data_IF_035455162996
#
_entry.id   IF_035455162996
#
_cell.length_a   1.000
_cell.length_b   1.000
_cell.length_c   1.000
_cell.angle_alpha   90.00
_cell.angle_beta   90.00
_cell.angle_gamma   90.00
#
_symmetry.space_group_name_H-M   'P 1'
#
loop_
_entity.id
_entity.type
_entity.pdbx_description
1 polymer ?
#
# COMPACT_ATOMS: atom_id res chain seq x y z
N UNK A 1 -19.04 31.73 -9.59
CA UNK A 1 -20.35 30.72 -8.04
C UNK A 1 -20.02 29.14 -8.95
N UNK A 2 -20.20 29.06 -10.34
CA UNK A 2 -20.31 27.40 -10.52
C UNK A 2 -18.38 26.88 -10.81
N UNK A 3 -17.53 28.34 -10.72
CA UNK A 3 -15.91 27.10 -10.70
C UNK A 3 -15.67 27.36 -9.32
N UNK A 4 -16.01 28.06 -8.94
CA UNK A 4 -15.73 27.86 -7.06
C UNK A 4 -16.49 26.59 -6.58
N UNK A 5 -17.44 26.04 -6.81
CA UNK A 5 -18.00 24.65 -7.04
C UNK A 5 -17.59 23.43 -6.97
N UNK A 6 -16.90 23.75 -8.44
CA UNK A 6 -15.85 22.63 -9.23
C UNK A 6 -14.98 21.95 -8.66
N UNK A 7 -14.04 23.46 -8.04
CA UNK A 7 -12.90 23.30 -7.83
C UNK A 7 -12.80 22.57 -6.38
N UNK A 8 -14.42 22.68 -5.39
CA UNK A 8 -14.50 22.35 -3.92
C UNK A 8 -14.61 20.66 -4.23
N UNK A 9 -15.56 20.26 -5.38
CA UNK A 9 -15.61 18.75 -5.46
C UNK A 9 -14.02 18.37 -5.91
N UNK A 10 -13.77 18.77 -6.73
CA UNK A 10 -12.61 18.42 -7.80
C UNK A 10 -11.43 17.36 -6.65
N UNK A 11 -11.03 18.01 -5.84
CA UNK A 11 -10.24 17.75 -4.93
C UNK A 11 -10.50 16.75 -4.01
N UNK A 12 -11.14 16.38 -2.95
CA UNK A 12 -11.85 14.95 -2.36
C UNK A 12 -12.31 13.89 -3.45
N UNK A 13 -12.72 14.47 -4.28
CA UNK A 13 -12.98 13.33 -6.11
C UNK A 13 -11.30 13.20 -6.15
N UNK A 14 -10.67 13.45 -6.22
CA UNK A 14 -9.38 12.75 -6.49
C UNK A 14 -8.57 11.99 -5.87
N UNK A 15 -8.68 12.38 -4.42
CA UNK A 15 -8.33 11.62 -3.09
C UNK A 15 -8.79 10.25 -2.78
N UNK A 16 -10.30 10.43 -3.18
CA UNK A 16 -11.30 9.30 -3.41
C UNK A 16 -10.60 8.08 -4.37
N UNK A 17 -10.37 8.79 -5.79
CA UNK A 17 -10.10 8.10 -6.61
C UNK A 17 -8.86 7.30 -6.62
N UNK A 18 -8.08 8.19 -6.34
CA UNK A 18 -6.62 7.81 -5.68
C UNK A 18 -6.50 6.50 -4.77
N UNK A 19 -6.93 6.31 -3.95
CA UNK A 19 -7.54 5.80 -2.60
C UNK A 19 -8.40 4.33 -3.37
N UNK A 20 -9.35 4.09 -4.23
CA UNK A 20 -9.66 3.38 -5.02
C UNK A 20 -8.70 2.81 -6.07
N UNK A 21 -7.37 3.53 -6.63
CA UNK A 21 -6.85 3.14 -7.71
C UNK A 21 -5.63 2.73 -6.52
N UNK A 22 -5.20 2.82 -5.65
CA UNK A 22 -4.28 2.09 -4.37
C UNK A 22 -4.68 0.84 -4.37
N UNK A 23 -6.33 0.70 -3.70
CA UNK A 23 -6.57 -0.37 -3.07
C UNK A 23 -6.42 -1.17 -4.16
N UNK A 24 -6.94 -1.39 -5.53
CA UNK A 24 -7.09 -1.85 -6.79
C UNK A 24 -5.53 -2.45 -7.25
N UNK A 25 -4.56 -1.69 -6.74
CA UNK A 25 -3.10 -2.02 -7.42
C UNK A 25 -2.61 -3.42 -6.07
N UNK A 26 -3.07 -2.82 -4.36
CA UNK A 26 -3.00 -3.97 -3.62
C UNK A 26 -3.80 -4.96 -3.81
N UNK A 27 -4.61 -4.97 -4.54
CA UNK A 27 -5.38 -6.28 -4.59
C UNK A 27 -4.85 -6.96 -5.63
N UNK A 28 -4.36 -6.53 -6.70
CA UNK A 28 -3.48 -7.20 -7.82
C UNK A 28 -2.07 -7.94 -6.82
N UNK A 29 -1.48 -6.93 -6.70
CA UNK A 29 -0.44 -7.98 -5.67
C UNK A 29 -0.78 -8.97 -5.32
N UNK A 30 -2.22 -8.75 -4.02
CA UNK A 30 -2.00 -10.21 -3.63
C UNK A 30 -2.47 -11.26 -4.41
N UNK A 31 -3.70 -10.94 -5.55
CA UNK A 31 -3.90 -12.16 -6.86
C UNK A 31 -2.24 -13.10 -7.30
N UNK A 32 -1.41 -11.95 -7.71
CA UNK A 32 -0.07 -12.35 -8.16
C UNK A 32 0.62 -13.03 -7.25
N UNK A 33 0.81 -12.41 -5.78
CA UNK A 33 1.79 -13.22 -4.89
C UNK A 33 1.11 -14.65 -4.56
N UNK A 34 -0.35 -14.40 -4.69
CA UNK A 34 -1.03 -15.75 -4.20
C UNK A 34 -0.78 -16.80 -4.96
N UNK A 35 -0.63 -16.07 -6.62
CA UNK A 35 -0.24 -17.10 -8.04
C UNK A 35 0.97 -17.53 -7.69
N UNK A 36 1.63 -17.81 -6.85
CA UNK A 36 3.27 -18.08 -7.35
C UNK A 36 4.19 -17.57 -7.77
N UNK A 37 3.91 -15.85 -8.03
CA UNK A 37 5.04 -15.07 -8.69
C UNK A 37 5.56 -14.20 -8.47
N UNK A 38 7.13 -14.93 -8.04
CA UNK A 38 8.06 -14.22 -6.97
C UNK A 38 8.27 -12.97 -7.62
N UNK A 39 8.02 -12.87 -8.82
CA UNK A 39 8.37 -10.85 -9.11
C UNK A 39 7.60 -10.07 -8.24
N UNK A 40 6.18 -10.39 -7.87
CA UNK A 40 5.23 -9.43 -7.26
C UNK A 40 5.66 -9.32 -5.87
N UNK A 41 6.53 -10.51 -5.32
CA UNK A 41 6.99 -10.06 -3.99
C UNK A 41 7.92 -8.80 -4.07
N UNK A 42 9.31 -9.23 -5.25
CA UNK A 42 10.13 -7.61 -5.72
C UNK A 42 9.54 -6.53 -5.51
N UNK A 43 8.25 -6.41 -6.47
CA UNK A 43 7.83 -4.82 -6.93
C UNK A 43 6.98 -4.36 -5.79
N UNK A 44 6.50 -5.60 -4.95
CA UNK A 44 5.96 -5.06 -3.59
C UNK A 44 6.70 -4.47 -2.53
N UNK A 45 8.19 -5.31 -2.52
CA UNK A 45 9.04 -4.50 -1.68
C UNK A 45 9.56 -3.36 -2.36
N UNK A 46 9.79 -3.34 -3.34
CA UNK A 46 10.67 -1.61 -3.84
C UNK A 46 9.37 -1.03 -3.88
N UNK A 47 8.22 -0.97 -4.27
CA UNK A 47 6.87 0.35 -4.01
C UNK A 47 7.15 0.31 -2.69
N UNK A 48 7.20 -0.42 -2.20
CA UNK A 48 7.20 -0.44 -0.15
C UNK A 48 8.61 0.55 0.37
N UNK A 49 9.77 0.73 -0.70
CA UNK A 49 10.73 1.06 -0.05
C UNK A 49 10.80 2.51 -1.26
N UNK A 50 10.46 2.88 -1.92
CA UNK A 50 10.17 3.91 -2.52
C UNK A 50 9.46 5.04 -1.71
N UNK A 51 8.30 4.28 -1.81
CA UNK A 51 6.57 5.14 -1.51
C UNK A 51 6.95 5.33 -0.10
N UNK A 52 7.57 4.43 1.42
CA UNK A 52 7.46 4.79 2.61
C UNK A 52 8.36 6.05 3.45
N UNK A 53 9.31 6.62 2.30
CA UNK A 53 10.05 8.04 2.16
C UNK A 53 9.30 9.06 2.07
N UNK A 54 8.03 9.20 1.25
CA UNK A 54 7.18 9.95 0.56
C UNK A 54 5.66 9.70 1.48
N UNK A 55 5.63 9.20 2.20
CA UNK A 55 4.64 8.83 2.90
C UNK A 55 4.92 9.56 4.41
N UNK A 56 5.88 9.55 5.32
CA UNK A 56 6.14 10.18 6.23
C UNK A 56 6.06 11.69 6.81
N UNK A 57 6.07 12.16 5.43
CA UNK A 57 5.56 14.09 5.48
C UNK A 57 3.78 14.34 5.61
N UNK A 58 2.95 13.82 4.72
CA UNK A 58 1.87 13.14 5.47
C UNK A 58 1.13 12.73 6.55
N UNK A 59 2.15 11.81 6.87
CA UNK A 59 1.61 10.99 8.05
C UNK A 59 1.94 11.94 9.36
N UNK A 60 3.29 12.61 9.34
CA UNK A 60 3.17 13.48 10.31
C UNK A 60 2.23 14.63 10.38
N UNK A 61 2.02 15.51 9.25
CA UNK A 61 0.84 16.00 8.83
C UNK A 61 -0.74 15.78 9.84
N UNK A 62 -0.81 14.55 9.24
CA UNK A 62 -2.39 13.50 9.67
C UNK A 62 -2.14 13.54 11.43
N UNK A 63 -1.29 13.47 11.81
CA UNK A 63 -0.44 13.29 13.04
C UNK A 63 -0.92 14.47 14.41
N UNK A 64 -0.32 15.26 13.71
CA UNK A 64 -0.74 16.28 13.87
C UNK A 64 -2.43 17.26 14.13
N UNK A 65 -2.60 17.21 13.18
CA UNK A 65 -4.39 17.47 12.87
C UNK A 65 -5.23 16.48 13.24
N UNK A 66 -5.19 15.06 13.16
CA UNK A 66 -6.27 14.25 13.91
C UNK A 66 -5.20 13.19 14.32
N UNK A 67 -5.13 12.78 15.43
CA UNK A 67 -4.19 12.11 16.03
C UNK A 67 -4.91 10.39 15.46
N UNK A 68 -5.86 10.12 15.71
CA UNK A 68 -6.59 9.27 15.20
C UNK A 68 -6.17 8.49 13.47
N UNK A 69 -6.13 9.59 12.54
CA UNK A 69 -5.83 9.27 11.24
C UNK A 69 -4.53 9.07 11.29
N UNK A 70 -3.98 9.65 12.26
CA UNK A 70 -2.19 9.68 12.29
C UNK A 70 -1.65 8.25 12.68
N UNK A 71 -2.52 7.71 13.61
CA UNK A 71 -2.06 6.50 14.31
C UNK A 71 -2.80 5.30 13.63
N UNK A 72 -3.81 5.38 12.52
CA UNK A 72 -4.19 4.15 11.93
C UNK A 72 -3.30 4.45 10.43
N UNK A 73 -2.67 5.81 10.02
CA UNK A 73 -1.45 5.22 9.07
C UNK A 73 -0.28 4.58 9.53
N UNK A 74 0.09 4.66 11.08
CA UNK A 74 1.15 3.98 11.65
C UNK A 74 1.17 2.78 11.76
N UNK A 75 -0.35 2.24 12.04
CA UNK A 75 -0.82 0.69 12.05
C UNK A 75 -0.47 0.21 10.78
N UNK A 76 -1.17 0.73 10.05
CA UNK A 76 -0.85 0.27 8.38
C UNK A 76 0.34 0.21 8.04
N UNK A 77 1.73 1.24 8.20
CA UNK A 77 3.05 0.85 8.09
C UNK A 77 3.29 -0.20 8.92
N UNK A 78 2.85 -0.77 10.25
CA UNK A 78 3.12 -1.60 10.78
C UNK A 78 2.44 -2.57 10.06
N UNK A 79 1.56 -2.88 9.87
CA UNK A 79 1.08 -3.97 8.93
C UNK A 79 1.63 -4.29 7.60
N UNK A 80 2.01 -3.30 7.29
CA UNK A 80 2.86 -3.84 5.82
C UNK A 80 4.14 -4.22 5.63
N UNK A 81 4.55 -3.94 6.76
CA UNK A 81 6.29 -4.13 7.09
C UNK A 81 5.94 -5.83 7.74
N UNK A 82 5.13 -6.31 8.31
CA UNK A 82 4.89 -7.35 8.76
C UNK A 82 4.44 -8.27 7.59
N UNK A 83 3.51 -7.89 6.91
CA UNK A 83 3.56 -8.40 5.22
C UNK A 83 4.29 -8.67 4.81
N UNK A 84 5.37 -8.05 4.48
CA UNK A 84 6.28 -8.34 3.78
C UNK A 84 7.63 -9.30 4.63
N UNK A 85 7.57 -8.78 6.10
CA UNK A 85 8.48 -10.02 6.58
C UNK A 85 7.90 -11.38 6.17
N UNK A 86 6.71 -11.45 6.18
CA UNK A 86 6.06 -12.84 6.28
C UNK A 86 6.38 -13.30 4.54
N UNK A 87 5.88 -12.61 4.01
CA UNK A 87 6.48 -12.67 2.38
C UNK A 87 7.60 -13.40 2.16
N UNK A 88 9.13 -12.62 2.69
CA UNK A 88 10.19 -13.27 2.66
C UNK A 88 10.95 -14.36 3.71
N UNK A 89 9.97 -14.73 4.76
CA UNK A 89 10.20 -15.89 5.65
C UNK A 89 10.73 -16.77 4.77
N UNK A 90 11.60 -17.62 5.13
CA UNK A 90 11.77 -19.12 4.42
C UNK A 90 10.27 -20.20 4.32
N UNK A 91 9.62 -20.25 5.00
CA UNK A 91 8.30 -20.97 4.62
C UNK A 91 7.22 -20.56 3.62
N UNK A 92 7.29 -18.99 3.25
CA UNK A 92 7.11 -18.57 2.15
C UNK A 92 7.44 -18.73 0.86
N UNK A 93 9.16 -18.80 0.98
CA UNK A 93 10.19 -19.03 -0.24
C UNK A 93 9.75 -20.44 -0.27
N UNK A 94 9.93 -21.15 0.37
CA UNK A 94 9.76 -22.59 0.01
C UNK A 94 8.46 -23.15 -0.89
N UNK A 95 6.95 -22.53 -0.55
CA UNK A 95 5.98 -22.87 -0.81
C UNK A 95 5.83 -22.10 -2.46
N UNK A 96 6.85 -21.15 -2.67
CA UNK A 96 6.94 -20.65 -3.65
C UNK A 96 7.80 -21.30 -5.06
N UNK A 97 8.79 -22.00 -4.08
CA UNK A 97 9.52 -22.94 -4.96
C UNK A 97 8.94 -23.85 -5.24
N UNK A 98 8.15 -24.55 -4.62
CA UNK A 98 7.24 -25.88 -4.67
C UNK A 98 6.61 -25.91 -6.11
N UNK A 99 5.72 -24.53 -6.03
CA UNK A 99 4.88 -23.92 -7.26
C UNK A 99 5.55 -24.23 -8.45
N UNK A 100 6.82 -23.67 -8.22
CA UNK A 100 7.69 -23.63 -9.36
C UNK A 100 8.44 -24.94 -10.04
N UNK A 101 8.08 -25.60 -9.05
CA UNK A 101 8.99 -27.01 -9.49
C UNK A 101 7.79 -28.46 -9.95
N UNK A 102 6.19 -27.80 -9.95
CA UNK A 102 5.03 -28.49 -10.65
C UNK A 102 4.58 -27.63 -11.72
#
# INVERSE_FOLDING_TARGET
MESSTQAEVAAPAFVMFIAFFVLGIMWFFILMIGKGRNWARITFLVLFIIGTPFSVLPLMQSLAANPISGLLGIVQIIIQIVAIVFLFQKPSSDWFREIKAN
#
